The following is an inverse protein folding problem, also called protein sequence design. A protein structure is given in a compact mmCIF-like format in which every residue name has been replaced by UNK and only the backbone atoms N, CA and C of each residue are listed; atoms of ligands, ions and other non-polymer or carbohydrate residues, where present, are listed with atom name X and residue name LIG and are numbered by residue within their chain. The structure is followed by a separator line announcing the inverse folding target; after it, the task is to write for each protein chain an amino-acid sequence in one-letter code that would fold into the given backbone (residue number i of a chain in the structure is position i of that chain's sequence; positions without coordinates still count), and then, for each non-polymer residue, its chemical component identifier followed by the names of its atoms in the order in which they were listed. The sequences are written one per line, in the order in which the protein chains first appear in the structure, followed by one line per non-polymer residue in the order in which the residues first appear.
data_IF_183775374113
#
_entry.id   IF_183775374113
#
_cell.length_a   1.000
_cell.length_b   1.000
_cell.length_c   1.000
_cell.angle_alpha   90.00
_cell.angle_beta   90.00
_cell.angle_gamma   90.00
#
_symmetry.space_group_name_H-M   'P 1'
#
loop_
_entity.id
_entity.type
_entity.pdbx_description
1 polymer ?
#
# COMPACT_ATOMS: atom_id res chain seq x y z
N UNK A 1 19.73 10.83 0.11
CA UNK A 1 19.62 9.45 0.49
C UNK A 1 20.96 8.64 0.37
N UNK A 2 21.37 8.28 1.61
CA UNK A 2 22.58 7.61 1.61
C UNK A 2 22.85 6.43 0.32
N UNK A 3 23.92 7.10 -0.73
CA UNK A 3 24.18 5.99 -1.75
C UNK A 3 24.30 4.73 -1.20
N UNK A 4 23.68 3.53 -1.68
CA UNK A 4 23.77 2.17 -1.32
C UNK A 4 25.11 1.48 -2.12
N UNK A 5 25.46 1.02 -0.81
CA UNK A 5 26.81 -0.01 -0.96
C UNK A 5 26.84 -0.46 -2.32
N UNK A 6 27.50 -0.09 -3.22
CA UNK A 6 27.39 -0.96 -4.60
C UNK A 6 27.80 -2.41 -4.57
N UNK A 7 28.01 -3.27 -3.64
CA UNK A 7 28.13 -4.35 -3.31
C UNK A 7 26.87 -5.08 -2.90
N UNK A 8 25.76 -4.27 -2.71
CA UNK A 8 24.41 -4.84 -1.79
C UNK A 8 23.23 -5.12 -3.02
N UNK A 9 23.65 -6.48 -3.10
CA UNK A 9 22.44 -7.72 -3.94
C UNK A 9 21.28 -7.40 -3.23
N UNK A 10 20.28 -6.29 -4.14
CA UNK A 10 18.94 -6.55 -3.81
C UNK A 10 18.09 -7.49 -3.23
N UNK A 11 18.82 -8.22 -4.15
CA UNK A 11 17.98 -9.77 -3.98
C UNK A 11 17.90 -10.10 -2.47
N UNK A 12 18.93 -10.19 -2.02
CA UNK A 12 18.92 -10.43 -0.36
C UNK A 12 17.85 -10.07 0.40
N UNK A 13 16.99 -8.45 0.24
CA UNK A 13 15.93 -8.33 0.71
C UNK A 13 14.77 -9.35 0.48
N UNK A 14 14.83 -10.05 -0.18
CA UNK A 14 13.77 -11.30 -0.80
C UNK A 14 13.42 -11.95 0.74
N UNK A 15 14.60 -12.67 1.36
CA UNK A 15 15.16 -13.66 2.46
C UNK A 15 14.19 -12.26 3.83
N UNK A 16 14.21 -10.86 3.76
CA UNK A 16 13.47 -10.24 4.69
C UNK A 16 12.02 -11.25 5.07
N UNK A 17 11.97 -11.46 6.36
CA UNK A 17 10.96 -12.45 6.82
C UNK A 17 9.51 -11.29 6.79
N UNK A 18 7.92 -11.76 6.72
CA UNK A 18 7.21 -10.78 6.84
C UNK A 18 7.05 -10.29 8.23
N UNK A 19 6.40 -9.25 8.44
CA UNK A 19 6.03 -8.90 9.52
C UNK A 19 4.57 -9.70 10.14
N UNK A 20 4.60 -10.27 11.29
CA UNK A 20 3.51 -10.79 12.16
C UNK A 20 2.61 -10.29 11.56
N UNK A 21 1.29 -10.61 11.91
CA UNK A 21 -0.33 -10.27 11.56
C UNK A 21 -0.70 -8.96 12.88
N UNK A 22 0.17 -9.21 13.60
CA UNK A 22 -0.56 -8.23 14.66
C UNK A 22 0.54 -6.67 14.39
N UNK A 23 1.75 -6.84 13.56
CA UNK A 23 2.23 -5.59 13.47
C UNK A 23 1.71 -5.25 12.59
N UNK A 24 1.11 -5.82 11.45
CA UNK A 24 0.30 -5.27 10.13
C UNK A 24 -1.31 -5.77 10.42
N UNK A 25 -1.81 -5.84 11.49
CA UNK A 25 -3.34 -5.98 11.19
C UNK A 25 -4.12 -4.84 10.62
N UNK A 26 -4.13 -3.51 10.38
CA UNK A 26 -4.85 -3.01 9.46
C UNK A 26 -4.37 -3.07 8.54
N UNK A 27 -3.63 -3.69 7.50
CA UNK A 27 -3.19 -4.00 6.19
C UNK A 27 -4.50 -5.16 5.77
N UNK A 28 -4.22 -6.38 7.14
CA UNK A 28 -5.23 -6.84 6.79
C UNK A 28 -6.40 -7.41 7.07
N UNK A 29 -7.23 -6.06 8.05
CA UNK A 29 -8.68 -5.61 8.08
C UNK A 29 -8.85 -4.56 7.13
N UNK A 30 -8.14 -3.65 5.68
CA UNK A 30 -8.42 -3.40 5.11
C UNK A 30 -8.33 -4.57 3.56
N UNK A 31 -7.64 -5.32 3.52
CA UNK A 31 -7.50 -6.57 2.46
C UNK A 31 -8.66 -6.96 2.47
N UNK A 32 -9.05 -7.39 4.22
CA UNK A 32 -10.59 -8.14 4.25
C UNK A 32 -11.79 -7.36 3.86
N UNK A 33 -11.82 -6.16 4.16
CA UNK A 33 -12.94 -5.99 4.81
C UNK A 33 -13.17 -5.23 2.84
N UNK A 34 -12.19 -4.07 2.43
CA UNK A 34 -12.35 -3.52 1.12
C UNK A 34 -11.68 -4.57 0.10
N UNK A 35 -11.18 -5.44 0.36
CA UNK A 35 -10.52 -5.86 -1.24
C UNK A 35 -11.16 -7.23 -1.18
N UNK A 36 -12.39 -7.72 -0.07
CA UNK A 36 -13.18 -8.83 -0.33
C UNK A 36 -12.39 -10.40 -0.59
N UNK A 37 -10.70 -10.29 0.59
CA UNK A 37 -10.02 -11.16 0.31
C UNK A 37 -10.07 -12.39 1.67
N UNK A 38 -10.30 -13.59 1.58
CA UNK A 38 -10.33 -14.40 2.73
C UNK A 38 -9.28 -14.32 3.48
N UNK A 39 -9.45 -14.34 4.85
CA UNK A 39 -8.11 -14.01 6.14
C UNK A 39 -7.18 -15.35 5.71
N UNK A 40 -7.54 -16.54 5.23
CA UNK A 40 -6.10 -17.60 4.84
C UNK A 40 -5.57 -17.27 3.86
N UNK A 41 -6.34 -16.07 2.86
CA UNK A 41 -5.65 -16.33 1.39
C UNK A 41 -4.73 -14.68 1.49
N UNK A 42 -4.62 -14.39 2.87
CA UNK A 42 -3.98 -12.86 2.94
C UNK A 42 -2.63 -12.87 2.09
N UNK A 43 -2.30 -13.75 3.34
CA UNK A 43 -0.98 -13.69 3.29
C UNK A 43 0.15 -14.51 2.02
N UNK A 44 -1.00 -15.45 1.48
CA UNK A 44 0.03 -15.72 -0.03
C UNK A 44 -0.08 -14.57 -0.94
N UNK A 45 -1.18 -14.24 -1.14
CA UNK A 45 -1.84 -13.07 -1.73
C UNK A 45 -0.42 -11.91 -1.08
N UNK A 46 -0.18 -11.68 -0.05
CA UNK A 46 0.99 -10.17 -0.21
C UNK A 46 1.87 -10.93 -0.38
N UNK A 47 2.58 -12.19 -0.28
CA UNK A 47 3.65 -12.33 -0.66
C UNK A 47 3.92 -12.31 -2.41
N UNK A 48 2.43 -12.90 -2.86
CA UNK A 48 2.06 -12.92 -4.44
C UNK A 48 3.34 -11.39 -4.96
N UNK A 49 2.26 -10.17 -4.63
CA UNK A 49 2.66 -9.25 -5.22
C UNK A 49 3.89 -8.01 -4.30
N UNK A 50 4.68 -8.71 -3.25
CA UNK A 50 5.53 -8.54 -2.85
C UNK A 50 6.92 -8.69 -3.95
N UNK A 51 6.27 -10.20 -4.38
CA UNK A 51 7.65 -11.16 -5.59
C UNK A 51 7.31 -10.19 -7.22
N UNK A 52 5.96 -10.04 -7.40
CA UNK A 52 5.91 -8.98 -8.56
C UNK A 52 6.01 -7.83 -8.73
N UNK A 53 6.12 -7.05 -7.53
CA UNK A 53 6.71 -5.75 -7.06
C UNK A 53 8.09 -5.52 -7.12
N UNK A 54 8.94 -6.76 -6.68
CA UNK A 54 10.41 -6.83 -6.97
C UNK A 54 10.98 -7.37 -8.29
N UNK A 55 10.48 -7.68 -8.87
CA UNK A 55 10.87 -7.75 -10.15
C UNK A 55 10.69 -6.90 -11.21
N UNK A 56 9.55 -6.06 -11.43
CA UNK A 56 9.53 -4.58 -11.67
C UNK A 56 10.83 -3.65 -11.21
N UNK A 57 10.29 -3.61 -9.47
CA UNK A 57 11.73 -2.91 -9.54
C UNK A 57 11.95 -2.97 -8.17
N UNK A 58 13.19 -3.65 -7.33
CA UNK A 58 13.57 -3.59 -6.35
C UNK A 58 13.44 -2.80 -5.53
N UNK A 59 12.96 -1.90 -4.68
CA UNK A 59 12.73 -1.02 -3.88
C UNK A 59 13.19 -1.77 -2.91
N UNK A 60 13.82 -0.77 -1.92
CA UNK A 60 14.51 -1.41 -0.37
C UNK A 60 13.10 -1.57 0.29
N UNK A 61 12.22 -0.58 0.24
CA UNK A 61 10.64 -0.62 0.92
C UNK A 61 9.72 -2.38 0.69
N UNK A 62 9.96 -2.60 -0.95
CA UNK A 62 9.06 -3.43 -1.20
C UNK A 62 9.54 -4.86 -0.57
N UNK A 63 10.84 -4.80 -0.82
CA UNK A 63 12.02 -5.75 -0.40
C UNK A 63 11.99 -5.52 1.31
N UNK A 64 11.66 -4.72 1.93
CA UNK A 64 11.17 -4.95 3.21
C UNK A 64 10.17 -4.50 4.10
N UNK A 65 8.66 -5.05 3.12
CA UNK A 65 7.08 -5.32 3.42
C UNK A 65 6.87 -3.74 3.80
N UNK A 66 7.41 -2.62 3.29
CA UNK A 66 7.04 -1.46 4.03
C UNK A 66 5.67 -1.01 3.25
N UNK A 67 5.26 -1.74 2.12
CA UNK A 67 4.10 -1.30 1.71
C UNK A 67 2.56 -2.33 2.55
N UNK A 68 2.88 -2.75 3.45
CA UNK A 68 2.18 -3.73 4.35
C UNK A 68 2.04 -2.01 5.71
N UNK A 69 2.66 -1.60 5.81
CA UNK A 69 2.27 -0.49 6.53
C UNK A 69 1.40 0.83 5.80
N UNK A 70 0.32 0.82 6.89
CA UNK A 70 -0.76 2.05 6.58
C UNK A 70 -0.65 3.45 7.32
N UNK A 71 0.72 3.97 7.07
CA UNK A 71 1.44 4.89 8.29
C UNK A 71 0.69 5.62 8.18
N UNK A 72 -0.17 6.38 7.35
CA UNK A 72 -1.29 7.67 7.61
C UNK A 72 -2.32 7.41 9.00
N UNK A 73 -2.99 5.71 8.57
CA UNK A 73 -3.59 5.92 9.85
C UNK A 73 -2.78 5.73 11.15
N UNK A 74 -1.80 6.07 11.22
CA UNK A 74 -0.79 5.97 12.15
C UNK A 74 -0.67 7.26 13.16
N UNK A 75 -0.58 8.79 12.29
CA UNK A 75 -0.58 9.79 12.62
C UNK A 75 -1.56 9.95 13.65
N UNK A 76 -1.40 10.89 14.55
CA UNK A 76 -2.01 11.88 15.31
C UNK A 76 -3.05 12.85 15.21
N UNK A 77 -3.29 12.92 14.03
CA UNK A 77 -3.79 14.37 13.05
C UNK A 77 -4.51 13.18 12.13
N UNK A 78 -4.78 12.02 12.03
CA UNK A 78 -5.33 10.99 10.82
C UNK A 78 -6.90 11.53 10.97
N UNK A 79 -7.20 11.80 11.80
CA UNK A 79 -8.74 12.24 12.05
C UNK A 79 -9.12 13.62 11.24
N UNK A 80 -8.31 14.62 11.61
CA UNK A 80 -8.44 15.90 10.96
C UNK A 80 -8.12 15.36 9.76
N UNK A 81 -6.90 14.67 8.82
CA UNK A 81 -7.35 14.05 7.64
C UNK A 81 -8.24 13.90 6.89
N UNK A 82 -9.00 13.11 7.88
CA UNK A 82 -10.53 11.94 7.36
C UNK A 82 -11.21 13.52 7.45
N UNK A 83 -11.64 14.44 8.00
CA UNK A 83 -12.21 15.73 8.12
C UNK A 83 -12.31 15.89 7.28
N UNK A 84 -11.10 17.00 6.73
CA UNK A 84 -10.67 17.84 5.77
C UNK A 84 -11.04 16.90 4.05
N UNK A 85 -10.37 15.97 4.17
CA UNK A 85 -10.95 15.21 2.79
C UNK A 85 -12.39 15.07 2.56
N UNK A 86 -12.93 14.84 3.73
CA UNK A 86 -13.92 14.54 3.44
C UNK A 86 -15.19 16.07 3.02
N UNK A 87 -14.63 17.09 3.36
CA UNK A 87 -14.76 18.31 3.62
C UNK A 87 -15.00 19.00 2.01
N UNK A 88 -13.92 18.21 1.39
CA UNK A 88 -13.47 18.21 -0.36
C UNK A 88 -12.24 18.44 -0.39
N UNK A 89 -11.29 18.83 0.58
CA UNK A 89 -9.78 18.84 0.64
C UNK A 89 -9.58 17.90 -0.04
N UNK A 90 -8.39 18.12 -1.41
CA UNK A 90 -7.58 17.24 -2.24
C UNK A 90 -6.48 16.60 -1.55
N UNK A 91 -6.10 15.09 -0.99
CA UNK A 91 -4.87 14.35 -0.31
C UNK A 91 -4.22 14.13 -1.76
N UNK A 92 -3.14 14.27 -1.65
CA UNK A 92 -2.06 14.01 -2.71
C UNK A 92 -0.93 12.79 -1.81
N UNK A 93 -1.05 11.58 -2.48
CA UNK A 93 -0.07 10.68 -1.84
C UNK A 93 1.43 10.60 -2.88
N UNK A 94 2.81 10.86 -2.46
CA UNK A 94 3.42 11.26 -4.05
C UNK A 94 4.56 9.77 -2.98
N UNK A 95 4.69 9.27 -3.98
CA UNK A 95 5.17 7.89 -3.86
C UNK A 95 4.33 6.64 -3.33
N UNK A 96 3.09 6.53 -3.42
CA UNK A 96 1.95 5.90 -3.33
C UNK A 96 2.08 4.58 -3.17
N UNK A 97 3.35 3.75 -3.97
CA UNK A 97 3.40 2.46 -3.92
C UNK A 97 2.53 1.78 -4.60
N UNK A 98 1.71 0.92 -4.16
CA UNK A 98 0.14 0.26 -4.41
C UNK A 98 -0.93 1.12 -4.02
N UNK A 99 -0.57 2.23 -3.70
CA UNK A 99 -1.70 3.21 -2.98
C UNK A 99 -2.86 2.76 -1.67
N UNK A 100 -1.94 1.90 -1.12
CA UNK A 100 -2.75 1.62 0.47
C UNK A 100 -3.06 2.69 1.48
N UNK A 101 -2.59 3.43 1.05
CA UNK A 101 -3.23 4.71 2.35
C UNK A 101 -4.37 5.31 1.85
N UNK A 102 -4.57 5.74 0.33
CA UNK A 102 -5.58 5.74 -0.24
C UNK A 102 -6.67 4.78 -0.36
N UNK A 103 -6.60 3.53 -0.42
CA UNK A 103 -7.63 2.55 -0.30
C UNK A 103 -8.10 3.01 1.30
N UNK A 104 -6.73 2.94 2.18
CA UNK A 104 -7.28 3.59 3.70
C UNK A 104 -8.18 4.54 4.27
N UNK A 105 -8.34 5.52 3.18
CA UNK A 105 -9.33 6.95 3.18
C UNK A 105 -10.60 6.33 2.77
N UNK A 106 -10.33 5.69 1.63
CA UNK A 106 -11.69 5.28 0.78
C UNK A 106 -12.38 4.30 1.96
N UNK A 107 -12.00 3.29 2.23
CA UNK A 107 -12.65 2.60 3.17
C UNK A 107 -13.49 3.14 4.33
N UNK A 108 -12.90 4.90 4.82
CA UNK A 108 -13.40 5.00 5.97
C UNK A 108 -14.99 6.57 5.36
N UNK A 109 -14.74 6.29 3.67
CA UNK A 109 -15.43 6.97 3.20
C UNK A 109 -15.23 8.36 2.59
N UNK A 110 -13.75 8.39 2.70
CA UNK A 110 -13.15 9.39 1.82
C UNK A 110 -13.69 9.83 0.35
N UNK A 111 -13.99 10.76 -0.55
CA UNK A 111 -14.85 10.29 -2.11
C UNK A 111 -13.29 10.13 -2.69
N UNK A 112 -13.47 9.26 -3.49
CA UNK A 112 -12.23 8.77 -4.64
C UNK A 112 -11.51 10.17 -5.12
N UNK A 113 -12.74 11.20 -5.86
CA UNK A 113 -11.87 12.56 -6.24
C UNK A 113 -11.27 12.91 -5.65
N UNK A 114 -11.48 12.71 -4.72
CA UNK A 114 -10.36 13.87 -3.36
C UNK A 114 -8.95 13.10 -2.79
N UNK A 115 -8.47 11.92 -3.90
CA UNK A 115 -7.81 10.98 -3.47
C UNK A 115 -6.52 10.85 -4.60
N UNK A 116 -5.92 11.44 -5.00
CA UNK A 116 -4.35 11.53 -5.69
C UNK A 116 -3.20 10.59 -5.55
N UNK A 117 -3.21 9.73 -5.77
CA UNK A 117 -1.56 9.03 -5.86
C UNK A 117 -1.08 8.98 -7.43
N UNK A 118 0.38 9.47 -6.81
CA UNK A 118 1.35 9.45 -8.26
C UNK A 118 2.36 8.58 -7.68
N UNK A 119 3.15 7.85 -8.46
CA UNK A 119 4.45 6.70 -8.50
C UNK A 119 5.33 6.85 -9.47
N UNK A 120 6.58 6.74 -9.60
CA UNK A 120 7.42 7.09 -10.48
C UNK A 120 7.17 5.83 -11.73
N UNK A 121 6.53 4.84 -11.31
CA UNK A 121 6.18 3.14 -12.16
C UNK A 121 4.91 3.06 -11.83
N UNK A 122 4.29 3.13 -13.48
CA UNK A 122 3.34 2.95 -13.54
C UNK A 122 2.72 1.60 -13.19
N UNK A 123 3.25 0.46 -13.67
CA UNK A 123 3.62 -1.22 -12.86
C UNK A 123 3.40 -1.16 -11.28
N UNK A 124 3.33 -0.42 -10.80
CA UNK A 124 2.60 -0.05 -9.37
C UNK A 124 1.43 0.16 -9.21
N UNK A 125 0.90 1.39 -9.85
CA UNK A 125 -0.24 1.83 -9.72
C UNK A 125 -1.11 0.71 -10.63
N UNK A 126 -1.06 -0.04 -11.07
CA UNK A 126 -1.75 -1.11 -11.83
C UNK A 126 -1.51 -2.35 -10.82
N UNK A 127 -0.52 -2.63 -10.28
CA UNK A 127 0.24 -3.75 -9.22
C UNK A 127 -1.02 -3.84 -8.18
N UNK A 128 -1.12 -2.37 -7.74
CA UNK A 128 -2.19 -1.71 -6.25
C UNK A 128 -3.49 -2.22 -6.76
N UNK A 129 -4.06 -1.71 -8.09
CA UNK A 129 -5.35 -2.16 -8.13
C UNK A 129 -5.45 -4.19 -8.38
N UNK A 130 -4.50 -4.56 -8.67
CA UNK A 130 -4.61 -6.13 -8.50
C UNK A 130 -4.79 -6.63 -6.90
N UNK A 131 -3.42 -5.92 -6.21
CA UNK A 131 -3.50 -6.16 -4.79
C UNK A 131 -4.53 -5.83 -3.94
N UNK A 132 -5.42 -5.01 -4.15
CA UNK A 132 -6.63 -4.49 -3.38
C UNK A 132 -8.13 -5.21 -4.97
N UNK A 133 -8.15 -5.89 -5.52
CA UNK A 133 -8.76 -6.18 -6.39
C UNK A 133 -10.28 -5.13 -6.46
N UNK A 134 -9.44 -4.03 -6.91
CA UNK A 134 -10.39 -2.96 -7.42
C UNK A 134 -9.72 -2.81 -8.66
N UNK A 135 -10.29 -1.25 -9.25
CA UNK A 135 -9.88 -0.80 -10.23
C UNK A 135 -9.93 0.71 -10.83
N UNK A 136 -9.46 1.51 -11.24
CA UNK A 136 -9.69 2.90 -11.87
C UNK A 136 -10.85 3.58 -11.48
N UNK A 137 -12.21 3.28 -11.79
CA UNK A 137 -12.96 3.57 -11.87
C UNK A 137 -13.60 3.76 -10.52
N UNK A 138 -13.02 3.12 -9.46
CA UNK A 138 -13.97 3.01 -8.12
C UNK A 138 -14.65 1.32 -8.19
N UNK A 139 -14.89 1.18 -6.89
CA UNK A 139 -15.79 0.04 -7.16
C UNK A 139 -17.54 0.68 -7.22
N UNK A 140 -18.53 0.55 -7.99
CA UNK A 140 -19.53 0.76 -8.20
C UNK A 140 -20.61 -0.30 -6.83
#
# INVERSE_FOLDING_TARGET
MPELDPGFDRRQLLKTEPPTKQQIWRIYVLLQNYSKIPVNEIEPHIVAIRNKAFDIFPYVCIGRWGFLKLSIAELSYYNEILAATKAGAVLLDCGCCFGQNLRQLAYNNVPQKNLIGLDLRQEFIDLGYESFRDNRNGKE
#
